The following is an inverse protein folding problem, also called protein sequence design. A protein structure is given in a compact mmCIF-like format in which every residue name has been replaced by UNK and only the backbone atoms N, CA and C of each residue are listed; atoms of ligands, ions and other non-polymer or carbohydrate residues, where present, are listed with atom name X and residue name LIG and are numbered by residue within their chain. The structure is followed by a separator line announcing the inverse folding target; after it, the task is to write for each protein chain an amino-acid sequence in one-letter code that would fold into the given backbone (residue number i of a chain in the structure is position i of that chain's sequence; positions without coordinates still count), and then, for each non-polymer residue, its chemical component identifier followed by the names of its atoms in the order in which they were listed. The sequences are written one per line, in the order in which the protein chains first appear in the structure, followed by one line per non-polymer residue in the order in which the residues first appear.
data_IF_070095696607
#
_entry.id   IF_070095696607
#
_cell.length_a   1.000
_cell.length_b   1.000
_cell.length_c   1.000
_cell.angle_alpha   90.00
_cell.angle_beta   90.00
_cell.angle_gamma   90.00
#
_symmetry.space_group_name_H-M   'P 1'
#
loop_
_entity.id
_entity.type
_entity.pdbx_description
1 polymer ?
#
# COMPACT_ATOMS: atom_id res chain seq x y z
N UNK A 1 45.78 -100.13 87.09
CA UNK A 1 46.49 -99.98 86.46
C UNK A 1 46.89 -97.62 86.63
N UNK A 2 47.33 -97.17 86.49
CA UNK A 2 48.08 -95.40 86.63
C UNK A 2 48.37 -95.07 85.07
N UNK A 3 47.04 -94.74 84.22
CA UNK A 3 47.21 -94.25 83.25
C UNK A 3 47.56 -92.83 83.13
N UNK A 4 49.01 -92.73 82.67
CA UNK A 4 49.65 -91.34 82.42
C UNK A 4 48.75 -90.29 82.06
N UNK A 5 48.24 -89.34 82.66
CA UNK A 5 47.71 -87.75 81.97
C UNK A 5 49.05 -87.57 81.11
N UNK A 6 48.34 -87.57 80.08
CA UNK A 6 49.60 -86.75 78.76
C UNK A 6 49.04 -85.44 79.22
N UNK A 7 49.71 -84.97 79.78
CA UNK A 7 49.28 -83.04 79.64
C UNK A 7 49.54 -82.61 78.31
N UNK A 8 49.10 -82.47 77.66
CA UNK A 8 49.64 -81.50 76.28
C UNK A 8 50.17 -80.14 76.75
N UNK A 9 51.39 -80.25 75.93
CA UNK A 9 52.44 -79.07 76.61
C UNK A 9 51.60 -77.84 75.86
N UNK A 10 51.53 -77.06 77.17
CA UNK A 10 51.00 -75.65 77.48
C UNK A 10 51.87 -74.62 77.00
N UNK A 11 51.98 -73.74 76.11
CA UNK A 11 52.50 -72.31 75.79
C UNK A 11 51.43 -71.16 76.38
N UNK A 12 53.03 -70.69 76.95
CA UNK A 12 52.45 -69.19 77.31
C UNK A 12 52.22 -68.12 76.29
N UNK A 13 51.21 -68.24 76.15
CA UNK A 13 51.03 -66.58 75.46
C UNK A 13 50.64 -65.06 75.93
N UNK A 14 51.35 -64.18 75.88
CA UNK A 14 51.50 -62.98 76.78
C UNK A 14 51.40 -61.95 75.74
N UNK A 15 50.04 -61.68 75.98
CA UNK A 15 49.30 -60.50 75.56
C UNK A 15 50.02 -58.93 76.05
N UNK A 16 50.28 -57.95 75.46
CA UNK A 16 50.82 -56.47 75.95
C UNK A 16 50.67 -55.73 75.13
N UNK A 17 50.72 -54.43 75.93
CA UNK A 17 50.22 -53.31 75.15
C UNK A 17 51.86 -52.96 74.17
N UNK A 18 51.77 -51.74 73.80
CA UNK A 18 52.75 -51.13 72.81
C UNK A 18 54.09 -50.90 74.11
N UNK A 19 53.49 -50.09 75.59
CA UNK A 19 54.71 -50.46 76.51
C UNK A 19 55.06 -51.39 77.40
N UNK A 20 54.92 -52.52 77.08
CA UNK A 20 55.16 -54.02 77.24
C UNK A 20 54.43 -54.57 78.55
N UNK A 21 53.15 -53.77 79.19
CA UNK A 21 53.03 -53.92 80.08
C UNK A 21 52.09 -55.42 79.91
N UNK A 22 51.76 -56.51 80.47
CA UNK A 22 50.91 -57.65 80.49
C UNK A 22 49.54 -57.42 80.20
N UNK A 23 48.87 -57.57 79.42
CA UNK A 23 47.68 -57.40 79.36
C UNK A 23 46.65 -58.26 79.91
N UNK A 24 47.33 -59.77 79.22
CA UNK A 24 46.25 -61.13 79.42
C UNK A 24 47.50 -61.76 79.17
N UNK A 25 47.64 -62.95 79.68
CA UNK A 25 48.49 -64.18 80.10
C UNK A 25 47.80 -65.29 80.11
N UNK A 26 47.59 -66.04 79.08
CA UNK A 26 46.98 -67.45 78.45
C UNK A 26 48.33 -68.90 78.65
N UNK A 27 47.56 -69.86 78.91
CA UNK A 27 47.98 -70.80 79.24
C UNK A 27 47.23 -71.62 78.21
N UNK A 28 48.10 -71.64 76.49
CA UNK A 28 47.17 -72.21 75.35
C UNK A 28 47.57 -73.43 75.25
N UNK A 29 47.16 -74.41 75.15
CA UNK A 29 47.73 -76.50 74.63
C UNK A 29 48.48 -76.01 72.96
N UNK A 30 49.05 -76.90 72.57
CA UNK A 30 49.69 -76.91 71.56
C UNK A 30 49.06 -77.18 70.56
N UNK A 31 49.07 -75.80 69.58
CA UNK A 31 47.96 -76.08 68.14
C UNK A 31 46.45 -75.41 68.72
N UNK A 32 46.23 -75.20 69.35
CA UNK A 32 45.17 -74.26 69.45
C UNK A 32 45.23 -72.33 69.77
N UNK A 33 44.33 -71.84 69.29
CA UNK A 33 44.51 -70.38 68.94
C UNK A 33 44.08 -69.58 70.79
N UNK A 34 44.96 -68.56 70.44
CA UNK A 34 44.83 -67.94 71.67
C UNK A 34 43.89 -66.72 71.80
N UNK A 35 42.95 -66.56 73.12
CA UNK A 35 41.58 -65.58 72.67
C UNK A 35 42.56 -63.84 73.34
N UNK A 36 42.54 -63.19 72.18
CA UNK A 36 43.00 -61.62 72.93
C UNK A 36 42.05 -61.45 74.34
N UNK A 37 42.85 -60.03 74.90
CA UNK A 37 41.79 -59.86 76.01
C UNK A 37 40.97 -58.77 74.85
N UNK A 38 40.09 -58.08 75.87
CA UNK A 38 38.97 -56.64 75.31
C UNK A 38 40.48 -55.84 74.79
N UNK A 39 40.26 -55.29 73.33
CA UNK A 39 40.89 -53.97 72.46
C UNK A 39 41.29 -53.43 73.34
N UNK A 40 42.68 -53.00 74.11
CA UNK A 40 42.72 -51.89 75.24
C UNK A 40 42.62 -50.76 74.30
N UNK A 41 41.60 -49.81 74.84
CA UNK A 41 41.32 -48.43 74.83
C UNK A 41 42.80 -47.65 74.63
N UNK A 42 43.48 -47.18 73.65
CA UNK A 42 44.94 -46.46 73.83
C UNK A 42 44.12 -45.11 74.10
N UNK A 43 44.32 -44.25 74.82
CA UNK A 43 44.01 -42.71 74.78
C UNK A 43 45.33 -42.11 74.68
N UNK A 44 45.77 -41.96 73.53
CA UNK A 44 46.98 -41.25 73.03
C UNK A 44 45.87 -40.31 71.69
N UNK A 45 45.60 -39.10 71.86
CA UNK A 45 45.28 -37.78 71.03
C UNK A 45 46.14 -36.83 71.51
N UNK A 46 46.41 -36.52 69.74
CA UNK A 46 47.23 -35.23 69.87
C UNK A 46 46.23 -34.05 69.17
N UNK A 47 46.13 -32.94 68.53
CA UNK A 47 45.17 -31.92 68.58
C UNK A 47 44.22 -32.65 67.37
N UNK A 48 45.03 -33.71 65.97
CA UNK A 48 44.15 -34.10 65.31
C UNK A 48 43.96 -35.10 64.89
N UNK A 49 45.17 -36.11 65.57
CA UNK A 49 44.89 -37.35 65.07
C UNK A 49 44.44 -38.70 66.43
N UNK A 50 43.63 -39.19 66.39
CA UNK A 50 43.89 -40.33 67.23
C UNK A 50 44.04 -41.54 66.93
N UNK A 51 44.71 -42.36 68.65
CA UNK A 51 45.45 -43.95 67.91
C UNK A 51 44.35 -44.66 67.87
N UNK A 52 43.89 -45.40 67.41
CA UNK A 52 43.16 -46.51 66.60
C UNK A 52 43.65 -47.83 66.91
N UNK A 53 43.28 -48.67 67.10
CA UNK A 53 43.95 -50.31 67.11
C UNK A 53 44.34 -50.69 65.81
N UNK A 54 44.84 -51.04 65.65
CA UNK A 54 45.75 -51.72 64.01
C UNK A 54 45.43 -52.97 64.05
N UNK A 55 45.81 -53.75 65.07
CA UNK A 55 45.90 -55.43 65.04
C UNK A 55 47.25 -55.59 66.17
N UNK A 56 47.80 -57.06 65.86
CA UNK A 56 48.48 -57.69 66.67
C UNK A 56 49.27 -58.09 66.30
N UNK A 57 50.74 -57.93 66.71
CA UNK A 57 52.13 -57.83 66.08
C UNK A 57 51.93 -59.02 65.50
N UNK A 58 51.83 -60.28 65.81
CA UNK A 58 52.19 -61.96 65.86
C UNK A 58 50.62 -62.27 65.81
N UNK A 59 50.58 -63.59 64.72
CA UNK A 59 49.12 -64.12 64.91
C UNK A 59 49.31 -65.19 65.88
N UNK A 60 48.53 -65.22 65.90
CA UNK A 60 47.96 -66.22 67.40
C UNK A 60 46.44 -67.27 67.28
N UNK A 61 46.23 -67.19 66.05
CA UNK A 61 45.24 -68.28 65.61
C UNK A 61 46.14 -69.99 65.81
N UNK A 62 47.42 -70.41 65.74
CA UNK A 62 47.79 -71.35 65.85
C UNK A 62 48.85 -71.11 67.23
N UNK A 63 48.94 -71.63 68.21
CA UNK A 63 50.28 -71.32 69.12
C UNK A 63 50.98 -72.86 68.84
N UNK A 64 52.72 -72.50 68.97
CA UNK A 64 53.28 -73.83 68.57
C UNK A 64 54.81 -73.99 69.42
N UNK A 65 54.71 -72.64 69.95
CA UNK A 65 55.72 -72.06 70.98
C UNK A 65 55.39 -70.92 71.97
N UNK A 66 56.19 -70.93 73.26
CA UNK A 66 55.77 -69.26 74.12
C UNK A 66 55.56 -68.31 72.94
N UNK A 67 54.81 -66.98 73.21
CA UNK A 67 54.64 -65.74 72.31
C UNK A 67 54.02 -64.50 73.06
N UNK A 68 55.06 -63.52 72.99
CA UNK A 68 54.63 -62.57 72.97
C UNK A 68 53.37 -61.79 71.88
N UNK A 69 52.72 -61.52 71.69
CA UNK A 69 52.22 -60.67 71.17
C UNK A 69 51.57 -59.29 71.08
N UNK A 70 52.35 -58.21 70.93
CA UNK A 70 51.73 -56.54 70.83
C UNK A 70 50.76 -56.53 70.58
N UNK A 71 49.94 -55.37 70.76
CA UNK A 71 48.92 -54.39 70.25
C UNK A 71 50.02 -53.43 69.89
N UNK A 72 49.27 -53.26 68.19
CA UNK A 72 49.96 -52.28 67.19
C UNK A 72 48.83 -51.25 67.16
N UNK A 73 48.96 -50.32 67.13
CA UNK A 73 48.35 -49.00 67.01
C UNK A 73 48.55 -47.88 65.81
N UNK A 74 47.60 -47.17 65.03
CA UNK A 74 47.76 -46.42 64.44
C UNK A 74 47.24 -44.81 64.24
N UNK A 75 47.78 -44.18 63.81
CA UNK A 75 47.36 -42.55 64.35
C UNK A 75 46.38 -42.50 63.23
N UNK A 76 45.04 -41.91 63.37
CA UNK A 76 44.07 -41.65 61.96
C UNK A 76 43.41 -40.10 62.51
N UNK A 77 43.42 -39.56 61.47
CA UNK A 77 43.09 -38.07 61.61
C UNK A 77 41.66 -38.53 62.44
N UNK A 78 41.18 -37.37 63.56
CA UNK A 78 39.89 -37.07 64.20
C UNK A 78 39.05 -36.82 63.36
N UNK A 79 37.82 -37.70 63.06
CA UNK A 79 36.94 -37.04 62.82
C UNK A 79 35.89 -36.27 63.46
N UNK A 80 35.29 -35.17 62.29
CA UNK A 80 34.62 -34.13 63.14
C UNK A 80 33.14 -33.94 62.37
N UNK A 81 32.35 -33.36 63.49
CA UNK A 81 30.91 -33.42 62.27
C UNK A 81 30.72 -32.15 61.78
N UNK A 82 30.38 -32.21 60.71
CA UNK A 82 29.59 -31.00 60.30
C UNK A 82 28.25 -31.00 60.13
N UNK A 83 27.23 -30.08 60.13
CA UNK A 83 25.78 -30.28 60.37
C UNK A 83 25.84 -28.91 59.11
N UNK A 84 24.67 -29.30 58.30
CA UNK A 84 24.43 -28.46 57.30
C UNK A 84 22.61 -28.16 57.87
N UNK A 85 22.56 -26.54 57.87
CA UNK A 85 21.64 -25.80 58.00
C UNK A 85 20.90 -25.08 57.12
N UNK A 86 19.36 -25.22 57.14
CA UNK A 86 18.77 -24.11 56.02
C UNK A 86 18.41 -22.36 57.09
N UNK A 87 18.51 -21.71 56.22
CA UNK A 87 18.72 -20.43 56.92
C UNK A 87 17.51 -20.54 58.14
N UNK A 88 16.69 -21.22 57.91
CA UNK A 88 15.51 -21.08 59.48
C UNK A 88 16.24 -22.58 60.39
N UNK A 89 17.04 -22.35 60.38
CA UNK A 89 17.87 -23.55 61.41
C UNK A 89 17.12 -25.00 61.13
N UNK A 90 16.41 -25.39 60.45
CA UNK A 90 15.89 -26.40 59.99
C UNK A 90 17.65 -27.64 59.66
N UNK A 91 18.08 -28.61 59.77
CA UNK A 91 19.03 -29.51 59.68
C UNK A 91 18.89 -30.32 58.17
N UNK A 92 19.41 -29.88 57.40
CA UNK A 92 19.52 -30.15 56.27
C UNK A 92 20.11 -31.70 55.89
N UNK A 93 20.83 -31.81 56.24
CA UNK A 93 22.08 -33.10 56.45
C UNK A 93 23.46 -32.90 57.89
N UNK A 94 23.95 -34.27 57.91
CA UNK A 94 25.31 -34.01 58.79
C UNK A 94 26.12 -35.42 58.21
N UNK A 95 27.20 -34.69 57.78
CA UNK A 95 28.33 -35.82 57.42
C UNK A 95 29.54 -35.84 58.68
N UNK A 96 30.66 -37.08 58.76
CA UNK A 96 31.32 -37.28 59.40
C UNK A 96 32.96 -37.10 58.81
N UNK A 97 33.49 -36.29 59.00
CA UNK A 97 34.73 -35.39 58.21
C UNK A 97 36.20 -35.88 58.75
N UNK A 98 37.02 -36.34 58.52
CA UNK A 98 38.65 -36.46 58.63
C UNK A 98 38.94 -34.83 58.55
N UNK A 99 39.76 -34.63 59.91
CA UNK A 99 40.71 -33.84 60.13
C UNK A 99 41.43 -32.99 58.91
N UNK A 100 41.18 -31.79 58.18
CA UNK A 100 42.03 -31.40 57.14
C UNK A 100 41.21 -31.75 56.21
N UNK A 101 40.05 -32.40 56.25
CA UNK A 101 39.85 -33.15 54.91
C UNK A 101 38.26 -32.06 54.62
N UNK A 102 38.01 -31.57 53.20
CA UNK A 102 37.17 -30.87 52.28
C UNK A 102 35.17 -31.88 52.98
N UNK A 103 34.92 -31.11 52.88
CA UNK A 103 33.47 -31.34 53.44
C UNK A 103 33.13 -31.83 51.94
N UNK A 104 32.01 -32.45 52.00
CA UNK A 104 31.65 -32.97 50.20
C UNK A 104 30.06 -31.82 50.38
N UNK A 105 29.05 -31.18 51.19
CA UNK A 105 28.34 -30.50 51.20
C UNK A 105 27.16 -31.03 49.97
N UNK A 106 27.06 -32.15 50.13
CA UNK A 106 26.07 -32.57 49.35
C UNK A 106 24.59 -32.04 49.29
N UNK A 107 24.09 -31.10 50.04
CA UNK A 107 22.49 -30.82 50.44
C UNK A 107 23.07 -29.55 49.52
N UNK A 108 21.87 -29.28 48.66
CA UNK A 108 21.75 -28.27 47.63
C UNK A 108 20.67 -27.56 48.21
N UNK A 109 20.37 -26.76 49.00
CA UNK A 109 19.00 -26.30 49.61
C UNK A 109 18.44 -25.20 48.66
N UNK A 110 17.46 -25.42 48.61
CA UNK A 110 16.33 -24.27 47.60
C UNK A 110 15.77 -23.34 48.46
N UNK A 111 15.91 -22.00 48.17
CA UNK A 111 14.40 -21.44 48.76
C UNK A 111 13.44 -20.42 47.70
N UNK A 112 12.22 -20.86 47.91
CA UNK A 112 10.80 -20.80 47.38
C UNK A 112 11.46 -19.19 47.31
N UNK A 113 10.60 -18.88 45.81
CA UNK A 113 11.05 -17.39 45.31
C UNK A 113 9.77 -16.66 45.95
N UNK A 114 9.94 -15.33 46.00
CA UNK A 114 8.89 -14.28 46.82
C UNK A 114 7.79 -13.38 45.30
N UNK A 115 7.47 -12.95 46.06
CA UNK A 115 6.71 -11.68 44.81
C UNK A 115 7.68 -11.51 44.07
N UNK A 116 8.96 -10.58 44.78
CA UNK A 116 9.59 -9.50 44.16
C UNK A 116 11.10 -10.47 44.02
N UNK A 117 11.37 -11.59 44.66
CA UNK A 117 12.98 -11.94 44.49
C UNK A 117 13.09 -13.42 44.57
N UNK A 118 13.54 -13.96 43.19
CA UNK A 118 14.33 -15.16 43.55
C UNK A 118 15.45 -15.19 44.21
N UNK A 119 15.90 -16.82 45.19
CA UNK A 119 17.12 -16.36 45.62
C UNK A 119 17.77 -17.79 45.43
N UNK A 120 19.10 -17.54 45.11
CA UNK A 120 19.83 -18.16 44.48
C UNK A 120 20.44 -18.57 45.66
N UNK A 121 21.30 -20.16 45.64
CA UNK A 121 22.03 -20.53 46.49
C UNK A 121 23.42 -19.84 46.78
N UNK A 122 23.95 -19.13 47.16
CA UNK A 122 25.53 -18.23 47.43
C UNK A 122 26.28 -18.82 48.04
N UNK A 123 26.30 -20.21 48.60
CA UNK A 123 26.93 -20.97 49.53
C UNK A 123 26.66 -21.06 51.01
N UNK A 124 27.72 -22.06 51.75
CA UNK A 124 27.73 -22.08 53.31
C UNK A 124 28.45 -20.89 53.78
N UNK A 125 27.72 -20.45 55.25
CA UNK A 125 28.18 -19.55 56.12
C UNK A 125 29.41 -19.77 56.31
N UNK A 126 30.45 -20.36 56.25
CA UNK A 126 31.73 -20.99 56.75
C UNK A 126 32.24 -21.72 55.71
N UNK A 127 34.06 -21.87 55.54
CA UNK A 127 34.26 -22.02 54.82
C UNK A 127 34.34 -24.20 55.05
N UNK A 128 34.38 -24.99 54.00
CA UNK A 128 34.15 -26.30 54.21
C UNK A 128 35.30 -27.45 53.01
N UNK A 129 36.45 -26.66 52.78
CA UNK A 129 37.09 -26.75 52.22
C UNK A 129 38.04 -27.79 52.96
N UNK A 130 38.41 -27.64 54.19
CA UNK A 130 39.49 -27.98 55.38
C UNK A 130 38.75 -27.95 56.50
N UNK A 131 38.26 -29.08 57.04
CA UNK A 131 37.58 -29.04 58.17
C UNK A 131 38.66 -29.60 59.34
N UNK A 132 38.65 -28.55 60.58
CA UNK A 132 39.17 -28.30 61.99
C UNK A 132 38.97 -28.85 63.00
N UNK A 133 37.28 -28.47 62.97
CA UNK A 133 36.10 -28.50 64.21
C UNK A 133 35.02 -29.12 63.67
N UNK A 134 34.35 -29.52 64.82
CA UNK A 134 33.12 -29.22 64.46
C UNK A 134 32.05 -28.19 64.18
N UNK A 135 32.02 -27.94 62.82
CA UNK A 135 31.01 -27.28 62.41
C UNK A 135 30.06 -27.33 61.81
N UNK A 136 29.37 -25.90 61.92
CA UNK A 136 27.82 -25.70 61.53
C UNK A 136 27.88 -25.32 60.53
N UNK A 137 27.50 -25.33 59.17
CA UNK A 137 27.75 -24.52 58.07
C UNK A 137 25.96 -24.53 57.76
N UNK A 138 25.54 -22.56 57.56
CA UNK A 138 24.26 -22.40 57.67
C UNK A 138 24.05 -21.70 56.02
N UNK A 139 22.99 -22.33 55.42
CA UNK A 139 22.84 -21.81 53.62
C UNK A 139 22.59 -20.28 53.84
N UNK A 140 23.42 -19.67 52.70
CA UNK A 140 23.33 -18.36 52.69
C UNK A 140 23.04 -18.22 51.23
N UNK A 141 21.53 -17.58 50.66
CA UNK A 141 21.09 -17.53 49.83
C UNK A 141 21.32 -15.43 49.36
N UNK A 142 21.55 -15.47 47.76
CA UNK A 142 21.84 -14.02 47.39
C UNK A 142 19.97 -13.77 46.96
N UNK A 143 19.71 -12.52 47.11
CA UNK A 143 18.41 -12.33 46.39
C UNK A 143 18.75 -11.62 45.03
N UNK A 144 17.78 -12.20 44.05
CA UNK A 144 17.42 -11.97 42.57
C UNK A 144 16.20 -11.13 42.01
N UNK A 145 16.44 -9.40 41.82
CA UNK A 145 14.96 -9.14 41.79
C UNK A 145 14.47 -9.84 40.52
N UNK A 146 12.81 -10.58 40.55
CA UNK A 146 12.08 -10.64 39.35
C UNK A 146 12.56 -9.42 38.25
N UNK A 147 12.61 -10.36 36.91
CA UNK A 147 12.56 -9.64 35.74
C UNK A 147 11.44 -10.15 35.03
N UNK A 148 10.66 -9.89 34.40
CA UNK A 148 9.33 -9.70 33.35
C UNK A 148 9.67 -9.24 32.11
N UNK A 149 9.09 -9.83 31.26
CA UNK A 149 9.15 -9.41 29.69
C UNK A 149 7.95 -8.52 29.82
N UNK A 150 8.17 -7.57 28.80
CA UNK A 150 6.95 -6.58 28.52
C UNK A 150 6.91 -6.27 27.02
N UNK A 151 6.20 -7.18 26.52
CA UNK A 151 6.09 -6.65 24.56
C UNK A 151 5.25 -5.72 24.26
N UNK A 152 5.48 -4.72 23.66
CA UNK A 152 4.43 -3.96 22.77
C UNK A 152 4.16 -4.39 21.40
N UNK A 153 2.79 -4.35 20.85
CA UNK A 153 2.73 -4.96 19.61
C UNK A 153 1.97 -3.76 18.70
N UNK A 154 1.69 -4.02 17.38
CA UNK A 154 0.55 -3.30 16.60
C UNK A 154 -0.92 -3.78 17.19
N UNK A 155 -1.57 -3.51 16.38
CA UNK A 155 -2.91 -3.83 16.63
C UNK A 155 -3.53 -5.01 15.85
N UNK A 156 -2.43 -5.45 14.68
CA UNK A 156 -2.21 -6.75 13.89
C UNK A 156 -1.63 -7.77 14.69
N UNK A 157 -0.93 -7.62 16.14
CA UNK A 157 0.13 -8.74 16.51
C UNK A 157 1.34 -8.53 16.08
N UNK A 158 2.10 -7.55 15.68
CA UNK A 158 3.31 -7.62 14.99
C UNK A 158 4.14 -6.98 16.35
N UNK A 159 5.05 -7.53 16.43
CA UNK A 159 5.94 -6.88 17.64
C UNK A 159 6.64 -5.56 17.56
N UNK A 160 6.49 -4.67 18.20
CA UNK A 160 7.02 -3.54 17.73
C UNK A 160 8.22 -3.10 18.81
N UNK A 161 8.02 -3.85 19.68
CA UNK A 161 9.48 -3.85 21.01
C UNK A 161 9.48 -4.86 22.26
N UNK A 162 10.17 -5.67 22.16
CA UNK A 162 10.48 -6.34 23.54
C UNK A 162 11.60 -6.23 24.68
N UNK A 163 11.59 -5.93 25.75
CA UNK A 163 11.90 -5.31 26.99
C UNK A 163 11.45 -6.13 28.38
N UNK A 164 12.86 -6.56 29.02
CA UNK A 164 13.11 -6.88 30.19
C UNK A 164 13.05 -5.93 31.15
N UNK A 165 12.13 -5.71 32.41
CA UNK A 165 11.87 -5.15 33.42
C UNK A 165 11.69 -5.85 34.73
N UNK A 166 12.40 -4.67 35.83
CA UNK A 166 12.52 -5.62 37.21
C UNK A 166 10.91 -5.66 37.67
N UNK A 167 11.01 -6.13 38.84
CA UNK A 167 9.75 -6.34 39.44
C UNK A 167 9.67 -4.95 40.18
N UNK A 168 8.16 -4.26 40.08
CA UNK A 168 7.82 -2.75 40.69
C UNK A 168 8.11 -1.73 39.74
N UNK A 169 9.18 -1.68 38.61
CA UNK A 169 9.53 -0.66 37.60
C UNK A 169 8.14 -0.96 36.88
N UNK A 170 8.96 0.69 36.15
CA UNK A 170 7.95 1.73 34.91
C UNK A 170 8.50 0.68 33.87
N UNK A 171 6.88 0.72 32.86
CA UNK A 171 7.35 0.20 31.97
C UNK A 171 8.15 1.39 30.70
N UNK A 172 8.80 1.07 29.86
CA UNK A 172 9.22 2.13 28.86
C UNK A 172 8.28 2.34 27.41
N UNK A 173 7.14 2.79 27.08
CA UNK A 173 6.75 2.73 25.76
C UNK A 173 7.09 3.45 24.65
N UNK A 174 7.94 2.61 23.99
CA UNK A 174 8.22 2.95 22.47
C UNK A 174 7.46 4.39 21.74
N UNK A 175 8.26 4.96 20.60
CA UNK A 175 7.38 5.73 20.48
C UNK A 175 6.02 5.12 19.59
N UNK A 176 5.23 6.68 19.56
CA UNK A 176 3.54 6.32 19.13
C UNK A 176 3.92 5.50 17.64
N UNK A 177 3.87 4.02 17.61
CA UNK A 177 3.74 3.62 16.23
C UNK A 177 2.80 4.39 15.10
N UNK A 178 2.79 4.38 14.08
CA UNK A 178 2.14 4.39 12.85
C UNK A 178 1.51 3.37 12.07
N UNK A 179 0.37 3.86 11.98
CA UNK A 179 -0.57 2.44 11.00
C UNK A 179 -0.45 2.93 9.26
N UNK A 180 -1.00 2.70 8.95
CA UNK A 180 -1.02 3.12 6.96
C UNK A 180 -2.26 3.46 6.79
N UNK A 181 -2.88 4.52 5.89
CA UNK A 181 -3.59 4.81 5.89
C UNK A 181 -4.15 4.52 4.57
N UNK A 182 -5.43 4.50 4.62
CA UNK A 182 -6.27 4.23 3.12
C UNK A 182 -7.07 4.60 2.65
N UNK A 183 -8.19 5.03 1.74
CA UNK A 183 -8.65 5.79 0.99
C UNK A 183 -9.83 6.51 1.46
N UNK A 184 -10.55 5.56 2.76
CA UNK A 184 -11.47 6.14 3.78
C UNK A 184 -10.99 6.86 4.77
N UNK A 185 -9.85 6.22 5.54
CA UNK A 185 -9.43 6.88 6.76
C UNK A 185 -8.00 7.16 7.06
N UNK A 186 -7.58 7.55 7.59
CA UNK A 186 -6.37 8.14 8.35
C UNK A 186 -6.29 7.30 10.06
N UNK A 187 -5.25 7.30 10.39
CA UNK A 187 -5.49 6.64 11.83
C UNK A 187 -4.65 7.67 12.91
N UNK A 188 -4.96 7.69 14.13
CA UNK A 188 -4.19 8.33 14.75
C UNK A 188 -3.82 7.32 15.88
N UNK A 189 -3.02 7.60 16.71
CA UNK A 189 -2.65 6.74 17.61
C UNK A 189 -3.03 7.32 18.50
N UNK A 190 -4.04 6.30 19.44
CA UNK A 190 -4.97 7.02 20.60
C UNK A 190 -4.02 6.56 22.09
N UNK A 191 -3.40 5.48 22.26
CA UNK A 191 -3.13 4.97 23.79
C UNK A 191 -2.65 3.41 23.41
N UNK A 192 -1.99 3.22 24.54
CA UNK A 192 -1.56 1.82 24.55
C UNK A 192 -2.64 1.41 25.10
N UNK A 193 -2.96 -0.54 24.76
CA UNK A 193 -4.24 -1.13 25.50
C UNK A 193 -4.42 -0.98 27.14
N UNK A 194 -3.07 -1.21 27.45
CA UNK A 194 -2.72 -1.28 28.59
C UNK A 194 -1.19 -0.29 29.65
N UNK A 195 -1.66 0.63 30.57
CA UNK A 195 -0.43 1.20 31.04
C UNK A 195 -0.24 0.90 32.87
N UNK A 196 -0.09 -0.41 32.99
CA UNK A 196 0.13 -0.69 34.20
C UNK A 196 1.39 0.67 35.10
N UNK A 197 0.66 1.21 36.44
CA UNK A 197 1.84 1.93 36.88
C UNK A 197 3.02 1.34 37.18
N UNK A 198 3.19 -0.06 37.39
CA UNK A 198 4.19 -0.52 37.58
C UNK A 198 4.02 -2.40 37.53
N UNK A 199 5.76 -3.17 36.96
CA UNK A 199 5.72 -4.22 36.20
C UNK A 199 5.73 -5.13 37.27
N UNK A 200 4.78 -6.02 37.55
CA UNK A 200 4.18 -7.45 38.12
C UNK A 200 4.76 -8.74 37.67
N UNK A 201 4.46 -8.90 36.44
CA UNK A 201 4.23 -10.14 35.23
C UNK A 201 4.74 -9.45 34.45
N UNK A 202 4.39 -10.66 33.13
CA UNK A 202 4.84 -10.62 31.98
C UNK A 202 3.71 -9.78 31.22
N UNK A 203 4.07 -8.90 30.37
CA UNK A 203 3.05 -7.95 30.02
C UNK A 203 2.57 -7.86 28.68
N UNK A 204 1.69 -8.02 27.59
CA UNK A 204 1.75 -7.78 26.63
C UNK A 204 0.74 -6.89 25.71
N UNK A 205 1.20 -5.88 25.68
CA UNK A 205 0.71 -4.72 25.43
C UNK A 205 0.35 -3.80 23.54
N UNK A 206 -0.62 -3.43 23.30
CA UNK A 206 -0.89 -3.10 22.02
C UNK A 206 -1.52 -1.31 21.74
N UNK A 207 -0.94 -1.20 20.23
CA UNK A 207 -1.28 0.11 20.34
C UNK A 207 -3.07 0.40 19.76
N UNK A 208 -3.84 1.28 20.69
CA UNK A 208 -5.23 1.16 19.69
C UNK A 208 -4.95 2.78 19.65
N UNK A 209 -5.58 2.63 18.02
CA UNK A 209 -5.49 3.63 16.95
C UNK A 209 -7.44 3.98 16.90
N UNK A 210 -7.46 5.25 16.60
CA UNK A 210 -8.76 6.14 16.12
C UNK A 210 -9.03 6.30 14.64
N UNK A 211 -9.80 5.60 14.22
CA UNK A 211 -9.99 6.43 12.81
C UNK A 211 -10.68 7.57 12.57
N UNK A 212 -10.32 8.38 11.71
CA UNK A 212 -10.47 9.65 10.87
C UNK A 212 -10.70 9.47 9.70
N UNK A 213 -12.01 10.12 8.88
CA UNK A 213 -12.23 10.08 7.84
C UNK A 213 -11.66 11.07 7.32
N UNK A 214 -11.01 10.73 5.79
CA UNK A 214 -10.07 11.39 5.25
C UNK A 214 -11.12 12.09 4.40
N UNK A 215 -10.63 13.62 3.65
CA UNK A 215 -11.39 14.60 3.35
C UNK A 215 -10.77 15.20 1.91
N UNK A 216 -11.29 15.14 1.23
CA UNK A 216 -11.26 14.82 -0.50
C UNK A 216 -11.79 16.52 -0.60
N UNK A 217 -11.06 17.44 -1.30
CA UNK A 217 -11.31 18.21 -2.09
C UNK A 217 -11.84 18.23 -3.22
N UNK A 218 -13.42 18.61 -3.92
CA UNK A 218 -13.59 18.61 -5.26
C UNK A 218 -13.45 19.97 -5.61
N UNK A 219 -13.48 20.34 -6.91
CA UNK A 219 -13.48 21.56 -7.34
C UNK A 219 -13.89 21.74 -8.62
N UNK A 220 -15.06 22.82 -8.90
CA UNK A 220 -15.97 22.79 -10.55
C UNK A 220 -15.73 23.92 -11.12
N UNK A 221 -14.92 23.73 -12.30
CA UNK A 221 -14.88 24.57 -12.82
C UNK A 221 -15.55 25.20 -14.42
N UNK A 222 -15.84 25.95 -15.04
CA UNK A 222 -15.77 26.40 -16.18
C UNK A 222 -14.66 27.29 -16.80
N UNK A 223 -13.78 26.75 -17.37
CA UNK A 223 -12.65 27.96 -17.74
C UNK A 223 -11.81 27.99 -17.04
N UNK A 224 -11.79 29.25 -16.88
CA UNK A 224 -10.45 29.50 -15.23
C UNK A 224 -11.58 30.18 -14.32
N UNK A 225 -13.01 30.26 -14.38
CA UNK A 225 -13.61 30.46 -13.55
C UNK A 225 -14.18 29.26 -12.50
N UNK A 226 -14.19 29.25 -11.37
CA UNK A 226 -14.24 28.91 -9.82
C UNK A 226 -15.69 28.30 -9.80
N UNK A 227 -16.72 27.59 -9.89
CA UNK A 227 -18.00 27.59 -9.70
C UNK A 227 -18.38 27.07 -8.07
N UNK A 228 -18.09 26.01 -8.09
CA UNK A 228 -18.06 25.58 -6.65
C UNK A 228 -16.58 24.99 -5.88
N UNK A 229 -16.88 24.57 -4.70
CA UNK A 229 -15.78 23.94 -4.17
C UNK A 229 -15.90 23.50 -2.77
N UNK A 230 -15.67 22.02 -2.88
CA UNK A 230 -16.68 21.54 -1.74
C UNK A 230 -15.64 20.58 -0.63
N UNK A 231 -15.40 19.92 0.66
CA UNK A 231 -14.67 19.12 0.91
C UNK A 231 -16.05 17.94 0.81
N UNK A 232 -15.20 16.21 0.90
CA UNK A 232 -15.88 15.56 1.40
C UNK A 232 -15.41 14.70 2.23
N UNK A 233 -16.30 13.48 1.94
CA UNK A 233 -15.47 11.59 2.77
C UNK A 233 -15.42 10.97 1.27
N UNK A 234 -14.59 10.07 1.51
CA UNK A 234 -14.50 8.88 0.15
C UNK A 234 -16.22 8.21 0.11
N UNK A 235 -16.17 8.02 -1.13
CA UNK A 235 -17.58 7.53 -1.47
C UNK A 235 -18.88 8.10 -1.54
N UNK A 236 -18.84 9.48 -0.64
CA UNK A 236 -19.76 10.66 -0.93
C UNK A 236 -20.54 11.03 -2.18
N UNK A 237 -21.86 11.39 -2.76
CA UNK A 237 -22.23 11.29 -3.43
C UNK A 237 -21.98 13.18 -4.35
N UNK A 238 -21.33 12.91 -5.32
CA UNK A 238 -20.88 14.13 -5.96
C UNK A 238 -22.29 14.89 -6.63
N UNK A 239 -22.79 15.92 -6.66
CA UNK A 239 -23.80 16.86 -7.20
C UNK A 239 -23.22 17.88 -8.06
N UNK A 240 -22.95 17.18 -9.69
CA UNK A 240 -22.73 18.45 -10.81
C UNK A 240 -23.57 19.46 -10.57
N UNK A 241 -22.75 20.96 -10.83
CA UNK A 241 -23.87 22.28 -11.11
C UNK A 241 -24.33 21.96 -12.40
N UNK A 242 -25.43 22.51 -12.37
CA UNK A 242 -26.33 22.66 -13.91
C UNK A 242 -26.36 23.51 -14.25
N UNK A 243 -25.33 24.32 -15.18
CA UNK A 243 -24.66 25.37 -15.78
C UNK A 243 -25.21 25.31 -17.33
N UNK A 244 -25.83 26.57 -17.88
CA UNK A 244 -26.09 26.85 -19.38
C UNK A 244 -25.50 27.29 -20.32
N UNK A 245 -25.18 26.87 -21.53
CA UNK A 245 -24.84 27.90 -22.46
C UNK A 245 -25.64 27.73 -23.60
N UNK A 246 -26.20 28.93 -23.97
CA UNK A 246 -26.87 28.76 -24.95
C UNK A 246 -26.53 28.22 -26.47
N UNK A 247 -27.25 27.07 -26.65
CA UNK A 247 -26.87 26.37 -27.97
C UNK A 247 -25.54 25.44 -27.68
N UNK A 248 -25.84 25.05 -26.89
CA UNK A 248 -24.57 24.04 -26.45
C UNK A 248 -25.14 22.89 -25.20
N UNK A 249 -24.76 21.67 -25.09
CA UNK A 249 -24.64 20.92 -24.20
C UNK A 249 -23.79 20.59 -23.47
N UNK A 250 -23.82 20.86 -22.23
CA UNK A 250 -22.76 20.93 -21.00
C UNK A 250 -22.21 19.31 -20.69
N UNK A 251 -21.06 18.94 -20.90
CA UNK A 251 -20.24 17.70 -20.06
C UNK A 251 -19.03 18.00 -19.12
N UNK A 252 -19.06 17.00 -18.46
CA UNK A 252 -18.07 17.52 -17.49
C UNK A 252 -16.72 16.26 -17.56
N UNK A 253 -15.66 17.16 -17.56
CA UNK A 253 -14.27 16.47 -17.37
C UNK A 253 -14.32 14.83 -16.69
N UNK A 254 -14.85 14.84 -15.28
CA UNK A 254 -14.75 13.59 -15.04
C UNK A 254 -16.61 12.93 -15.01
N UNK A 255 -16.64 12.31 -14.86
CA UNK A 255 -18.44 11.44 -14.86
C UNK A 255 -19.09 10.63 -13.47
N UNK A 256 -17.60 10.30 -12.67
CA UNK A 256 -17.80 9.48 -11.55
C UNK A 256 -18.94 10.48 -10.52
N UNK A 257 -19.61 9.49 -9.65
CA UNK A 257 -21.09 10.02 -9.30
C UNK A 257 -20.56 10.07 -7.56
N UNK A 258 -19.14 9.91 -7.42
CA UNK A 258 -18.60 9.78 -6.24
C UNK A 258 -17.66 10.21 -6.00
N UNK A 259 -16.83 10.62 -4.80
CA UNK A 259 -15.54 11.06 -4.16
C UNK A 259 -14.71 9.93 -4.28
N UNK A 260 -13.84 10.17 -4.97
CA UNK A 260 -12.31 9.35 -4.97
C UNK A 260 -10.84 9.60 -4.53
N UNK A 261 -10.98 11.08 -4.62
CA UNK A 261 -10.08 12.04 -4.19
C UNK A 261 -10.24 13.39 -4.58
N UNK A 262 -9.10 13.84 -4.24
CA UNK A 262 -8.95 15.10 -4.25
C UNK A 262 -8.93 15.73 -6.35
N UNK A 263 -9.20 16.40 -6.52
CA UNK A 263 -9.70 16.85 -8.50
C UNK A 263 -10.56 17.74 -8.24
N UNK A 264 -9.55 18.67 -9.47
CA UNK A 264 -10.69 19.50 -10.10
C UNK A 264 -11.40 18.72 -11.60
N UNK A 265 -12.75 19.27 -11.56
CA UNK A 265 -13.76 18.72 -12.47
C UNK A 265 -14.07 20.02 -13.40
N UNK A 266 -13.54 19.75 -14.68
CA UNK A 266 -13.71 21.18 -15.84
C UNK A 266 -15.03 20.71 -17.02
N UNK A 267 -15.86 22.19 -16.76
CA UNK A 267 -17.16 21.97 -17.80
C UNK A 267 -16.32 21.79 -19.20
N UNK A 268 -16.99 21.34 -20.12
CA UNK A 268 -16.84 21.48 -21.34
C UNK A 268 -18.19 21.04 -22.02
N UNK A 269 -18.22 22.26 -22.85
CA UNK A 269 -18.83 22.49 -24.11
C UNK A 269 -19.53 21.95 -25.55
N UNK A 270 -20.09 21.35 -25.44
CA UNK A 270 -20.32 20.51 -27.47
C UNK A 270 -21.53 21.35 -27.58
N UNK A 271 -21.74 21.45 -28.78
CA UNK A 271 -22.61 22.38 -29.80
C UNK A 271 -23.70 21.37 -29.95
N UNK A 272 -24.90 21.85 -29.54
CA UNK A 272 -26.18 21.12 -29.97
C UNK A 272 -26.39 21.03 -30.92
N UNK A 273 -26.15 19.53 -31.54
CA UNK A 273 -26.42 19.50 -33.22
C UNK A 273 -27.53 20.07 -33.85
N UNK A 274 -26.64 21.10 -34.77
CA UNK A 274 -27.70 22.18 -35.53
C UNK A 274 -28.00 21.59 -36.86
N UNK A 275 -27.64 20.67 -37.55
CA UNK A 275 -27.81 20.19 -38.93
C UNK A 275 -29.31 20.57 -39.23
N UNK A 276 -29.56 21.04 -40.36
CA UNK A 276 -31.00 21.33 -40.48
C UNK A 276 -31.84 22.41 -40.27
N UNK A 277 -30.66 22.98 -38.96
CA UNK A 277 -31.66 24.40 -38.46
C UNK A 277 -31.82 25.68 -38.90
N UNK A 278 -32.52 26.15 -39.48
CA UNK A 278 -32.83 27.51 -40.06
C UNK A 278 -32.32 28.77 -39.25
N UNK A 279 -31.67 29.62 -39.58
CA UNK A 279 -31.14 30.55 -38.59
C UNK A 279 -30.54 32.16 -39.77
N UNK A 280 -31.26 32.93 -39.25
CA UNK A 280 -31.35 34.45 -39.92
C UNK A 280 -29.64 35.47 -39.73
N UNK A 281 -29.35 35.52 -40.47
CA UNK A 281 -27.94 36.03 -40.37
C UNK A 281 -27.40 37.89 -41.11
N UNK A 282 -28.02 38.92 -40.84
CA UNK A 282 -28.31 39.94 -41.76
C UNK A 282 -29.55 40.44 -42.59
N UNK A 283 -29.51 40.10 -43.84
CA UNK A 283 -30.64 40.37 -44.71
C UNK A 283 -31.06 38.36 -45.21
N UNK A 284 -30.20 37.96 -44.54
CA UNK A 284 -30.54 35.89 -44.93
C UNK A 284 -30.49 35.42 -44.36
N UNK A 285 -31.64 34.18 -44.32
CA UNK A 285 -32.23 33.02 -43.75
C UNK A 285 -30.95 31.62 -44.69
N UNK A 286 -30.39 31.16 -43.49
CA UNK A 286 -29.60 29.89 -43.64
C UNK A 286 -30.21 28.61 -42.90
N UNK A 287 -29.58 27.55 -43.50
CA UNK A 287 -29.82 26.38 -43.25
C UNK A 287 -28.74 25.83 -42.90
N UNK A 288 -27.92 25.59 -41.85
CA UNK A 288 -26.96 24.63 -41.43
C UNK A 288 -26.86 23.31 -41.67
N UNK A 289 -25.70 22.86 -42.70
CA UNK A 289 -25.70 21.73 -43.37
C UNK A 289 -24.45 20.67 -42.75
N UNK A 290 -23.61 21.42 -42.24
CA UNK A 290 -22.44 21.00 -41.84
C UNK A 290 -21.79 22.18 -40.65
N UNK A 291 -22.18 21.47 -38.72
CA UNK A 291 -21.74 21.91 -37.95
C UNK A 291 -20.66 22.12 -37.41
N UNK A 292 -19.33 22.40 -38.63
CA UNK A 292 -18.26 22.50 -37.83
C UNK A 292 -17.20 23.61 -37.75
N UNK A 293 -16.50 23.95 -36.68
CA UNK A 293 -15.89 24.49 -36.27
C UNK A 293 -14.86 25.51 -36.94
N UNK A 294 -13.74 24.11 -37.78
CA UNK A 294 -13.15 24.46 -38.84
C UNK A 294 -13.67 24.38 -39.81
N UNK A 295 -14.57 23.82 -40.48
CA UNK A 295 -14.85 23.70 -42.20
C UNK A 295 -16.29 23.78 -41.88
N UNK A 296 -17.04 24.54 -40.90
CA UNK A 296 -18.49 24.64 -41.32
C UNK A 296 -19.03 25.54 -42.56
N UNK A 297 -20.29 25.23 -42.88
CA UNK A 297 -20.82 25.39 -44.14
C UNK A 297 -22.42 25.57 -43.71
N UNK A 298 -23.39 26.33 -44.39
CA UNK A 298 -24.46 26.73 -44.47
C UNK A 298 -24.94 26.66 -46.20
N UNK A 299 -26.10 26.53 -46.47
CA UNK A 299 -27.15 27.33 -47.70
C UNK A 299 -28.00 28.52 -47.42
N UNK A 300 -27.58 29.20 -48.25
CA UNK A 300 -28.81 30.19 -47.92
C UNK A 300 -30.29 29.61 -48.48
N UNK A 301 -31.51 29.98 -47.89
CA UNK A 301 -32.21 29.48 -47.78
C UNK A 301 -33.73 30.62 -48.10
N UNK A 302 -33.19 31.94 -47.48
CA UNK A 302 -33.62 33.16 -47.87
C UNK A 302 -33.04 34.24 -47.67
N UNK A 303 -33.32 35.22 -48.50
CA UNK A 303 -33.24 36.74 -48.76
C UNK A 303 -33.85 37.76 -48.79
N UNK A 304 -34.40 38.44 -47.73
CA UNK A 304 -35.04 39.71 -47.25
C UNK A 304 -34.60 40.98 -48.06
N UNK A 305 -34.35 41.05 -49.78
CA UNK A 305 -33.73 42.66 -50.02
C UNK A 305 -34.62 42.23 -50.92
N UNK A 306 -36.13 43.09 -50.77
CA UNK A 306 -36.95 42.73 -52.07
C UNK A 306 -36.57 44.24 -53.10
N UNK A 307 -35.81 44.84 -52.36
CA UNK A 307 -35.50 46.39 -53.02
C UNK A 307 -33.95 46.34 -53.39
N UNK A 308 -33.21 45.64 -53.45
CA UNK A 308 -31.82 45.57 -54.34
C UNK A 308 -31.49 45.26 -55.63
N UNK A 309 -31.16 46.39 -56.32
CA UNK A 309 -30.41 45.81 -57.58
C UNK A 309 -29.38 45.18 -57.93
N UNK A 310 -28.38 44.98 -56.62
CA UNK A 310 -27.02 44.17 -56.96
C UNK A 310 -27.19 44.02 -55.49
N UNK A 311 -27.42 42.22 -55.55
CA UNK A 311 -27.00 41.67 -54.32
C UNK A 311 -25.59 40.87 -54.23
N UNK A 312 -25.00 40.57 -53.64
CA UNK A 312 -24.04 40.16 -53.04
C UNK A 312 -23.96 39.45 -51.95
N UNK A 313 -23.74 37.64 -51.94
CA UNK A 313 -24.14 36.84 -51.00
C UNK A 313 -22.58 37.03 -50.47
N UNK A 314 -22.55 36.99 -48.87
CA UNK A 314 -21.23 36.70 -48.41
C UNK A 314 -20.37 35.30 -47.99
N UNK A 315 -19.28 35.17 -48.32
CA UNK A 315 -18.55 34.19 -48.17
C UNK A 315 -18.74 33.57 -46.64
N UNK A 316 -18.84 34.61 -45.76
CA UNK A 316 -19.02 33.86 -44.60
C UNK A 316 -20.22 34.48 -43.59
N UNK A 317 -20.87 33.82 -43.14
CA UNK A 317 -22.31 34.37 -42.07
C UNK A 317 -21.85 34.25 -40.51
N UNK A 318 -21.94 35.12 -39.76
CA UNK A 318 -21.75 34.44 -38.48
C UNK A 318 -23.45 33.92 -37.91
N UNK A 319 -23.13 33.35 -36.98
CA UNK A 319 -24.05 32.06 -36.34
C UNK A 319 -23.58 32.17 -34.89
N UNK A 320 -24.07 32.86 -34.12
CA UNK A 320 -23.30 32.81 -32.69
C UNK A 320 -21.73 32.88 -32.89
N UNK A 321 -21.05 32.30 -32.12
CA UNK A 321 -19.72 32.78 -31.94
C UNK A 321 -18.64 32.25 -33.34
N UNK A 322 -19.12 31.30 -34.07
CA UNK A 322 -18.62 31.29 -35.50
C UNK A 322 -19.08 31.67 -36.94
N UNK A 323 -17.90 31.62 -37.74
CA UNK A 323 -18.15 32.26 -39.21
C UNK A 323 -18.54 30.87 -40.47
N UNK A 324 -19.75 30.61 -40.62
CA UNK A 324 -19.86 29.39 -41.93
C UNK A 324 -19.81 29.90 -43.23
N UNK A 325 -19.05 29.10 -43.86
CA UNK A 325 -19.26 29.18 -45.65
C UNK A 325 -20.32 29.36 -45.84
N UNK A 326 -20.76 29.99 -47.08
CA UNK A 326 -22.18 29.67 -47.64
C UNK A 326 -21.73 28.70 -48.81
N UNK A 327 -22.10 27.73 -48.92
CA UNK A 327 -22.38 26.77 -49.88
C UNK A 327 -22.60 26.68 -50.66
N UNK A 328 -24.22 27.23 -50.75
CA UNK A 328 -24.97 26.77 -51.92
C UNK A 328 -26.29 27.21 -51.50
N UNK A 329 -27.11 27.68 -52.66
CA UNK A 329 -28.35 28.56 -52.59
C UNK A 329 -29.33 27.42 -52.88
N UNK A 330 -30.40 27.19 -51.35
CA UNK A 330 -31.22 26.12 -51.66
C UNK A 330 -32.22 26.36 -52.25
N UNK A 331 -33.53 24.94 -52.13
CA UNK A 331 -34.49 25.51 -53.01
C UNK A 331 -35.49 26.65 -52.97
N UNK A 332 -35.74 27.31 -53.93
CA UNK A 332 -36.68 28.46 -54.13
C UNK A 332 -36.22 29.49 -53.18
N UNK A 333 -34.72 29.86 -52.55
CA UNK A 333 -34.29 30.47 -51.82
C UNK A 333 -33.96 31.62 -52.36
N UNK A 334 -34.32 32.10 -53.48
CA UNK A 334 -34.29 33.49 -53.61
C UNK A 334 -35.67 33.45 -55.08
N UNK A 335 -36.14 32.91 -55.02
CA UNK A 335 -37.06 32.47 -56.17
C UNK A 335 -38.02 33.97 -56.25
N UNK A 336 -38.54 34.53 -57.21
CA UNK A 336 -39.30 35.56 -57.58
C UNK A 336 -38.61 37.08 -57.06
N UNK A 337 -37.07 37.10 -56.81
CA UNK A 337 -37.08 38.35 -56.66
C UNK A 337 -36.63 39.52 -57.41
N UNK A 338 -37.83 40.04 -57.42
CA UNK A 338 -38.30 41.00 -59.07
C UNK A 338 -37.59 42.19 -59.25
N UNK A 339 -37.04 42.46 -58.27
CA UNK A 339 -35.90 44.10 -58.12
C UNK A 339 -34.33 43.92 -58.33
N UNK A 340 -33.88 42.41 -58.31
CA UNK A 340 -32.40 42.33 -58.48
C UNK A 340 -32.04 42.36 -59.45
N UNK A 341 -31.51 42.86 -60.30
CA UNK A 341 -30.24 42.69 -61.55
C UNK A 341 -29.31 42.23 -61.11
N UNK A 342 -28.41 42.12 -61.00
CA UNK A 342 -27.35 41.80 -60.14
C UNK A 342 -27.16 40.56 -59.32
N UNK A 343 -26.43 39.59 -59.38
CA UNK A 343 -26.15 38.67 -57.88
C UNK A 343 -24.48 38.30 -58.22
N UNK A 344 -24.00 38.34 -56.75
CA UNK A 344 -23.00 38.09 -57.11
C UNK A 344 -22.61 37.00 -56.10
N UNK A 345 -21.92 35.92 -56.31
CA UNK A 345 -22.17 34.67 -55.34
C UNK A 345 -20.91 34.25 -54.80
N UNK A 346 -20.55 34.18 -53.63
CA UNK A 346 -19.34 33.51 -53.18
C UNK A 346 -18.36 32.87 -53.67
N UNK A 347 -16.98 32.64 -53.34
CA UNK A 347 -15.86 31.65 -53.98
C UNK A 347 -16.41 30.13 -53.81
N UNK A 348 -16.92 30.30 -52.60
CA UNK A 348 -17.73 28.91 -51.83
C UNK A 348 -18.43 28.26 -52.12
N UNK A 349 -19.43 28.96 -52.84
CA UNK A 349 -20.58 28.36 -53.02
C UNK A 349 -20.37 26.75 -54.45
N UNK A 350 -20.98 26.28 -54.03
CA UNK A 350 -20.91 24.88 -55.55
C UNK A 350 -22.11 24.70 -55.85
N UNK A 351 -22.98 24.57 -55.64
CA UNK A 351 -24.51 24.37 -56.00
C UNK A 351 -25.62 25.31 -55.88
N UNK A 352 -26.56 25.31 -56.79
CA UNK A 352 -27.79 26.17 -57.04
C UNK A 352 -28.75 24.85 -57.06
N UNK A 353 -29.51 24.90 -55.73
CA UNK A 353 -30.73 23.41 -55.96
C UNK A 353 -31.85 24.03 -56.94
N UNK A 354 -32.74 23.39 -56.76
CA UNK A 354 -34.04 23.35 -57.64
C UNK A 354 -34.71 24.97 -57.34
N UNK A 355 -34.58 25.69 -58.79
CA UNK A 355 -35.78 26.92 -58.48
C UNK A 355 -35.45 27.74 -57.63
N UNK A 356 -33.55 27.56 -56.83
CA UNK A 356 -33.27 28.48 -56.11
C UNK A 356 -33.06 29.99 -56.49
N UNK A 357 -33.04 30.67 -57.90
CA UNK A 357 -32.89 31.82 -58.59
C UNK A 357 -34.21 31.72 -59.69
N UNK A 358 -35.57 30.84 -59.24
CA UNK A 358 -36.60 31.19 -60.56
C UNK A 358 -36.86 32.41 -60.29
N UNK A 359 -37.75 32.76 -61.68
CA UNK A 359 -38.78 33.84 -61.62
C UNK A 359 -37.99 35.40 -61.33
N UNK A 360 -36.76 35.79 -61.00
CA UNK A 360 -36.00 36.94 -61.02
C UNK A 360 -36.35 37.75 -62.10
N UNK A 361 -37.31 37.73 -62.81
CA UNK A 361 -37.49 38.78 -63.24
C UNK A 361 -36.75 40.12 -64.31
N UNK A 362 -36.02 40.46 -63.50
CA UNK A 362 -35.41 41.67 -63.65
C UNK A 362 -33.55 41.41 -63.72
N UNK A 363 -33.12 40.26 -63.42
CA UNK A 363 -32.34 39.76 -63.28
C UNK A 363 -31.18 39.41 -64.37
N UNK A 364 -30.55 40.45 -64.79
CA UNK A 364 -29.47 40.41 -66.42
C UNK A 364 -28.33 39.55 -65.97
N UNK A 365 -27.49 39.31 -64.95
CA UNK A 365 -26.08 38.78 -64.81
C UNK A 365 -25.90 38.18 -63.14
N UNK A 366 -25.26 37.22 -63.30
CA UNK A 366 -25.29 36.30 -62.20
C UNK A 366 -23.52 35.72 -62.24
N UNK A 367 -23.32 36.12 -60.95
CA UNK A 367 -21.66 35.92 -61.06
C UNK A 367 -21.24 35.29 -59.73
N UNK A 368 -21.06 33.93 -60.42
CA UNK A 368 -20.13 32.73 -59.67
C UNK A 368 -18.89 32.77 -59.40
N UNK A 369 -18.39 32.67 -57.94
CA UNK A 369 -17.02 32.50 -57.27
C UNK A 369 -16.15 31.47 -58.69
N UNK A 370 -15.93 30.48 -57.23
CA UNK A 370 -14.71 29.32 -58.23
C UNK A 370 -15.23 28.17 -57.68
N UNK A 371 -16.24 27.66 -57.00
CA UNK A 371 -16.78 26.56 -56.70
C UNK A 371 -17.76 25.97 -57.08
N UNK A 372 -18.35 26.65 -58.24
CA UNK A 372 -19.55 26.13 -58.17
C UNK A 372 -19.37 24.48 -59.33
N UNK A 373 -20.18 23.66 -58.76
CA UNK A 373 -20.18 22.14 -59.45
C UNK A 373 -21.59 22.13 -60.11
N UNK A 374 -22.61 22.48 -59.40
CA UNK A 374 -23.58 22.05 -59.78
C UNK A 374 -25.14 22.99 -59.98
N UNK A 375 -25.98 23.07 -60.60
CA UNK A 375 -27.48 23.48 -61.00
C UNK A 375 -28.25 22.45 -61.41
N UNK A 376 -29.35 22.74 -60.26
CA UNK A 376 -30.46 22.30 -59.94
C UNK A 376 -31.22 22.60 -60.85
N UNK A 377 -32.45 21.81 -61.19
CA UNK A 377 -33.89 21.79 -62.09
C UNK A 377 -34.73 23.25 -61.56
N UNK A 378 -34.90 23.97 -62.83
CA UNK A 378 -35.68 25.01 -63.25
C UNK A 378 -34.76 25.97 -62.39
N UNK A 379 -33.35 26.02 -61.86
CA UNK A 379 -33.06 26.40 -60.93
C UNK A 379 -32.45 28.29 -62.02
N UNK A 380 -32.74 28.58 -62.73
CA UNK A 380 -33.33 29.76 -63.71
C UNK A 380 -34.16 30.03 -64.27
N UNK A 381 -35.43 29.17 -63.84
CA UNK A 381 -36.58 29.07 -65.35
C UNK A 381 -36.88 30.64 -64.97
N UNK A 382 -37.93 31.22 -66.21
CA UNK A 382 -38.55 32.17 -65.98
C UNK A 382 -38.05 33.84 -66.19
N UNK A 383 -35.91 33.58 -65.81
CA UNK A 383 -35.62 34.54 -66.05
C UNK A 383 -35.82 35.38 -67.36
N UNK A 384 -36.45 36.21 -67.63
CA UNK A 384 -36.55 36.72 -69.07
C UNK A 384 -35.36 37.96 -69.30
N UNK A 385 -34.87 38.43 -68.46
CA UNK A 385 -33.76 39.42 -68.68
C UNK A 385 -32.74 38.92 -68.33
N UNK A 386 -32.06 37.83 -68.36
CA UNK A 386 -30.93 37.12 -68.26
C UNK A 386 -30.15 37.17 -69.38
N UNK A 387 -28.93 38.62 -69.26
CA UNK A 387 -28.26 38.13 -70.07
C UNK A 387 -27.11 37.62 -70.83
N UNK A 388 -26.34 37.13 -69.08
CA UNK A 388 -24.76 36.60 -68.90
C UNK A 388 -25.32 35.59 -67.67
N UNK A 389 -24.16 34.96 -67.64
CA UNK A 389 -23.63 34.41 -66.65
C UNK A 389 -22.44 33.85 -66.47
N UNK A 390 -21.05 34.25 -65.18
CA UNK A 390 -20.02 34.12 -65.70
C UNK A 390 -19.90 33.58 -64.41
N UNK A 391 -18.94 32.60 -64.58
CA UNK A 391 -18.16 31.55 -64.17
C UNK A 391 -17.04 31.82 -63.95
N UNK A 392 -16.97 32.38 -62.85
CA UNK A 392 -15.14 32.69 -62.43
C UNK A 392 -13.98 31.45 -62.01
N UNK A 393 -14.80 30.36 -61.89
CA UNK A 393 -13.79 28.94 -61.62
C UNK A 393 -14.45 27.71 -61.84
N UNK A 394 -13.65 26.82 -61.60
CA UNK A 394 -14.05 25.13 -61.71
C UNK A 394 -15.29 24.70 -62.25
N UNK A 395 -15.36 23.94 -63.43
CA UNK A 395 -15.68 22.28 -63.03
C UNK A 395 -17.22 22.67 -63.25
N UNK A 396 -18.01 22.82 -64.10
CA UNK A 396 -19.62 22.70 -63.70
C UNK A 396 -19.74 21.50 -64.52
N UNK A 397 -20.33 20.09 -63.58
CA UNK A 397 -19.86 18.63 -63.49
C UNK A 397 -21.65 18.52 -63.89
N UNK A 398 -22.39 19.04 -63.65
CA UNK A 398 -23.85 18.62 -63.61
C UNK A 398 -24.58 19.78 -63.81
N UNK A 399 -25.45 20.09 -64.80
CA UNK A 399 -26.45 20.59 -65.05
C UNK A 399 -27.75 20.28 -65.46
N UNK A 400 -29.14 20.48 -65.05
CA UNK A 400 -29.98 20.07 -64.80
C UNK A 400 -31.00 20.28 -66.17
N UNK A 401 -31.47 19.06 -67.19
CA UNK A 401 -32.23 19.66 -68.36
C UNK A 401 -32.95 20.77 -68.66
N UNK A 402 -33.72 21.22 -67.73
CA UNK A 402 -34.25 22.38 -67.27
C UNK A 402 -33.74 23.57 -66.47
N UNK A 403 -32.81 23.61 -66.35
CA UNK A 403 -31.95 24.46 -65.66
C UNK A 403 -32.23 25.71 -66.39
N UNK A 404 -32.41 26.22 -67.19
CA UNK A 404 -32.65 27.59 -67.90
C UNK A 404 -33.58 27.60 -68.65
N UNK A 405 -35.01 26.66 -68.35
CA UNK A 405 -36.51 27.14 -68.85
C UNK A 405 -36.64 28.48 -68.85
N UNK A 406 -37.16 28.59 -70.16
CA UNK A 406 -37.36 30.44 -70.76
C UNK A 406 -36.59 31.41 -70.26
N UNK A 407 -35.32 30.80 -70.24
CA UNK A 407 -34.26 32.13 -70.28
C UNK A 407 -34.83 32.65 -71.80
N UNK A 408 -33.72 33.82 -71.90
CA UNK A 408 -34.08 34.72 -73.46
C UNK A 408 -33.08 34.08 -74.41
N UNK A 409 -33.06 34.20 -75.67
CA UNK A 409 -32.30 33.62 -76.59
C UNK A 409 -30.75 34.59 -76.50
N UNK A 410 -30.04 33.74 -76.34
CA UNK A 410 -28.77 34.21 -76.63
C UNK A 410 -28.20 34.60 -75.23
N UNK A 411 -28.64 34.02 -74.82
CA UNK A 411 -27.88 34.19 -73.11
C UNK A 411 -26.61 33.72 -72.90
N UNK A 412 -25.80 34.37 -72.46
CA UNK A 412 -23.80 34.28 -72.97
C UNK A 412 -23.78 33.49 -71.74
N UNK A 413 -22.84 32.50 -71.93
CA UNK A 413 -21.65 32.03 -70.09
C UNK A 413 -20.67 32.36 -70.55
N UNK A 414 -19.96 32.99 -69.33
CA UNK A 414 -18.70 33.04 -69.70
C UNK A 414 -17.95 32.28 -69.03
N UNK A 415 -17.00 31.40 -69.88
CA UNK A 415 -16.03 30.29 -68.60
C UNK A 415 -14.63 30.71 -69.19
N UNK A 416 -13.52 30.47 -68.21
CA UNK A 416 -12.46 30.11 -68.44
C UNK A 416 -12.48 29.65 -69.64
N UNK A 417 -10.87 29.39 -70.19
CA UNK A 417 -10.74 29.11 -71.64
C UNK A 417 -10.61 27.52 -71.48
N UNK A 418 -9.69 27.04 -70.45
CA UNK A 418 -9.78 25.54 -69.77
C UNK A 418 -10.61 25.14 -68.83
N UNK A 419 -11.75 26.00 -68.67
CA UNK A 419 -12.86 25.15 -68.04
C UNK A 419 -14.31 24.58 -69.82
N UNK A 420 -13.99 24.94 -71.26
CA UNK A 420 -15.12 25.71 -72.00
C UNK A 420 -15.43 23.95 -72.04
N UNK A 421 -14.90 22.85 -72.02
CA UNK A 421 -15.12 21.53 -73.27
C UNK A 421 -16.14 20.90 -71.84
N UNK A 422 -15.57 21.19 -70.52
CA UNK A 422 -16.35 20.60 -69.53
C UNK A 422 -17.50 21.05 -69.13
N UNK A 423 -17.73 22.50 -69.29
CA UNK A 423 -18.97 23.60 -69.24
C UNK A 423 -19.96 23.09 -70.07
N UNK A 424 -19.41 23.10 -72.02
CA UNK A 424 -20.09 22.31 -72.62
C UNK A 424 -20.80 21.12 -72.89
N UNK A 425 -19.59 20.15 -72.11
CA UNK A 425 -20.51 18.79 -71.62
C UNK A 425 -21.79 18.53 -70.53
N UNK A 426 -21.42 19.63 -69.69
CA UNK A 426 -22.09 19.75 -68.58
C UNK A 426 -23.52 20.07 -68.81
N UNK A 427 -23.54 20.73 -69.84
CA UNK A 427 -24.84 21.92 -70.33
C UNK A 427 -25.25 21.07 -71.60
N UNK A 428 -25.28 19.58 -72.26
CA UNK A 428 -25.18 19.08 -73.32
C UNK A 428 -26.98 18.87 -73.71
N UNK A 429 -27.36 18.08 -72.22
CA UNK A 429 -28.29 17.99 -71.78
C UNK A 429 -29.75 19.06 -71.61
N UNK A 430 -28.86 20.43 -71.77
CA UNK A 430 -29.60 21.20 -71.24
C UNK A 430 -31.12 21.53 -72.67
N UNK A 431 -32.18 21.17 -72.07
CA UNK A 431 -33.32 22.19 -73.52
C UNK A 431 -33.23 23.53 -73.67
N UNK A 432 -32.97 23.53 -74.98
CA UNK A 432 -32.78 24.75 -75.61
C UNK A 432 -31.65 25.21 -75.57
N UNK A 433 -30.24 24.15 -75.50
CA UNK A 433 -28.87 24.36 -75.50
C UNK A 433 -28.10 25.20 -77.02
N UNK A 434 -29.24 24.97 -77.79
CA UNK A 434 -28.58 25.95 -78.73
C UNK A 434 -29.07 27.64 -79.01
N UNK A 435 -29.72 28.17 -77.66
CA UNK A 435 -30.22 29.31 -77.72
C UNK A 435 -28.77 29.87 -76.57
N UNK A 436 -28.37 28.76 -75.81
CA UNK A 436 -27.03 29.34 -75.32
C UNK A 436 -25.62 29.49 -76.02
N UNK A 437 -25.58 30.88 -75.46
CA UNK A 437 -23.99 31.47 -76.10
C UNK A 437 -22.75 31.02 -75.40
N UNK A 438 -21.47 29.92 -75.88
CA UNK A 438 -20.62 30.09 -74.66
C UNK A 438 -19.64 30.92 -75.09
N UNK A 439 -19.24 31.43 -74.53
CA UNK A 439 -17.47 32.82 -74.49
C UNK A 439 -16.58 32.37 -73.70
N UNK A 440 -15.72 32.49 -74.25
CA UNK A 440 -14.22 32.99 -73.17
C UNK A 440 -14.75 34.16 -72.07
N UNK A 441 -14.34 33.82 -71.16
CA UNK A 441 -14.00 34.95 -70.04
C UNK A 441 -12.91 35.99 -70.03
N UNK A 442 -13.04 37.17 -70.38
CA UNK A 442 -11.65 37.86 -70.73
C UNK A 442 -10.94 38.46 -69.40
N UNK A 443 -9.96 38.42 -68.91
CA UNK A 443 -9.69 38.97 -68.06
C UNK A 443 -9.41 40.26 -67.23
N UNK A 444 -10.34 41.53 -68.33
CA UNK A 444 -11.19 42.79 -68.15
C UNK A 444 -12.42 42.02 -67.03
N UNK A 445 -12.86 40.91 -67.17
CA UNK A 445 -14.28 40.59 -66.49
C UNK A 445 -13.77 40.22 -64.89
N UNK A 446 -12.62 40.03 -64.15
CA UNK A 446 -12.19 39.06 -63.40
C UNK A 446 -12.06 40.12 -62.27
N UNK A 447 -13.05 41.07 -61.92
CA UNK A 447 -13.29 41.94 -61.06
C UNK A 447 -14.72 41.78 -60.03
#
# INVERSE_FOLDING_TARGET
MAVKKNSKKKYIVVFQDEDGNVLKTSFVPEGEAASPPEVPAKKGETEHHETVFAGWTTDFSRVADNLVVKAVYKEVPKKYLVMYFHENDRLLGMESVAYGSPAKAEPRPEKPSDEEYEYTFAGWSCPLDCIEGDTRAKAVFEPRRKVFTVRFFHEDGSLLKEEQVQYGEKMHPPAAPAKETDMVYHYEFERWSEEPECITENVDIYAVFRSVYNEYTVAFYDGEELLQEETHHYGDALTFPDIKKKGYDLFWSETSQQVERSCHIHAGWTFSNPVGKEVSSGRGTYRIVNPSVKNGTVVCTGYADEKAVSLTLPERVKLGDYYYRVEGIGDRALEGCRHMQKLYLPDSLSYVEDRGLAGCRRLKTVVFGKALRAIGAEAFAGNVRMKEIVLQGAVLKKCHRHAFGGAPRGLVLYVRAADRNQAERALRSVSGRSSLVIRQLMPSENK
#
